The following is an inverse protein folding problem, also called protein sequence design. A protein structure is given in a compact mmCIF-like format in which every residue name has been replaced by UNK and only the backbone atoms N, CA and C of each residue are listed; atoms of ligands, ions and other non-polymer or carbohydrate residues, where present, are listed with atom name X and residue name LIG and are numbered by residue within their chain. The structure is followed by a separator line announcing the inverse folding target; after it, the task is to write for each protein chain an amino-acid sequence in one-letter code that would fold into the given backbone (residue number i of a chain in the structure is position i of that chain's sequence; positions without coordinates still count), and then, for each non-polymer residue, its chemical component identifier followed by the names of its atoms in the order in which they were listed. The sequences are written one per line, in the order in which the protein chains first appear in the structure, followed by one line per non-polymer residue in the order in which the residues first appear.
data_IF_284467836072
#
_entry.id   IF_284467836072
#
_cell.length_a   1.000
_cell.length_b   1.000
_cell.length_c   1.000
_cell.angle_alpha   90.00
_cell.angle_beta   90.00
_cell.angle_gamma   90.00
#
_symmetry.space_group_name_H-M   'P 1'
#
loop_
_entity.id
_entity.type
_entity.pdbx_description
1 polymer ?
#
# COMPACT_ATOMS: atom_id res chain seq x y z
N UNK A 1 31.59 52.96 29.36
CA UNK A 1 30.66 52.50 28.06
C UNK A 1 30.57 51.12 28.12
N UNK A 2 29.79 49.93 28.24
CA UNK A 2 28.65 50.24 29.17
C UNK A 2 28.26 48.65 29.07
N UNK A 3 28.67 47.92 30.01
CA UNK A 3 27.97 46.43 30.09
C UNK A 3 26.34 46.36 30.69
N UNK A 4 25.73 47.87 31.00
CA UNK A 4 24.25 48.27 31.46
C UNK A 4 23.62 47.42 29.80
N UNK A 5 24.13 48.07 28.74
CA UNK A 5 23.71 47.71 27.26
C UNK A 5 23.23 46.73 26.74
N UNK A 6 23.78 46.14 27.37
CA UNK A 6 23.46 44.17 26.97
C UNK A 6 22.30 43.54 28.50
N UNK A 7 22.23 44.04 29.48
CA UNK A 7 21.37 43.95 30.39
C UNK A 7 20.01 44.53 29.88
N UNK A 8 19.85 45.39 30.06
CA UNK A 8 18.93 46.27 29.04
C UNK A 8 18.56 45.56 27.80
N UNK A 9 18.95 44.77 26.72
CA UNK A 9 18.58 44.37 25.84
C UNK A 9 17.96 43.02 26.34
N UNK A 10 18.92 42.52 27.15
CA UNK A 10 17.86 41.45 27.70
C UNK A 10 16.36 41.55 28.47
N UNK A 11 16.70 42.31 28.92
CA UNK A 11 15.23 43.02 29.92
C UNK A 11 13.67 43.58 29.04
N UNK A 12 14.26 43.80 27.52
CA UNK A 12 13.41 44.03 27.20
C UNK A 12 12.84 43.02 25.93
N UNK A 13 13.92 42.11 26.02
CA UNK A 13 13.04 40.62 25.54
C UNK A 13 12.76 39.88 25.76
N UNK A 14 12.48 39.94 27.28
CA UNK A 14 12.03 39.72 28.40
C UNK A 14 10.27 40.22 28.35
N UNK A 15 10.03 41.41 27.82
CA UNK A 15 9.01 42.15 28.36
C UNK A 15 8.12 41.63 26.96
N UNK A 16 8.47 40.88 26.14
CA UNK A 16 7.13 40.36 24.63
C UNK A 16 6.57 39.07 25.29
N UNK A 17 6.79 38.51 26.54
CA UNK A 17 6.19 36.85 27.03
C UNK A 17 4.64 37.73 27.58
N UNK A 18 3.72 38.37 26.65
CA UNK A 18 2.71 38.84 27.33
C UNK A 18 2.09 37.76 27.78
N UNK A 19 2.39 37.82 29.42
CA UNK A 19 1.22 36.72 29.87
C UNK A 19 0.20 36.34 28.63
N UNK A 20 -0.19 35.11 28.38
CA UNK A 20 -1.78 34.45 27.67
C UNK A 20 -2.28 34.88 28.48
N UNK A 21 -3.38 35.76 27.88
CA UNK A 21 -4.27 36.10 29.56
C UNK A 21 -4.98 35.44 29.20
N UNK A 22 -5.06 34.79 30.74
CA UNK A 22 -5.48 33.22 31.47
C UNK A 22 -7.22 33.76 31.39
N UNK A 23 -7.75 34.51 30.63
CA UNK A 23 -9.43 34.69 30.31
C UNK A 23 -9.94 33.79 29.38
N UNK A 24 -10.68 32.41 30.02
CA UNK A 24 -11.34 31.41 28.98
C UNK A 24 -11.16 32.12 27.50
N UNK A 25 -11.22 31.44 26.46
CA UNK A 25 -11.80 32.34 25.04
C UNK A 25 -13.14 32.18 25.24
N UNK A 26 -13.79 33.70 24.68
CA UNK A 26 -15.15 33.93 24.28
C UNK A 26 -16.20 32.18 24.05
N UNK A 27 -17.26 31.51 23.97
CA UNK A 27 -17.81 31.05 23.41
C UNK A 27 -17.56 30.42 22.27
N UNK A 28 -17.93 31.80 21.44
CA UNK A 28 -17.72 31.47 19.96
C UNK A 28 -16.15 31.06 19.69
N UNK A 29 -15.15 31.58 20.02
CA UNK A 29 -14.03 31.12 20.30
C UNK A 29 -13.36 29.68 20.69
N UNK A 30 -14.54 29.35 21.62
CA UNK A 30 -14.27 27.85 21.82
C UNK A 30 -14.56 27.15 20.87
N UNK A 31 -16.14 27.55 20.31
CA UNK A 31 -16.02 26.63 19.47
C UNK A 31 -15.59 26.74 18.17
N UNK A 32 -15.49 27.80 17.45
CA UNK A 32 -14.38 27.90 16.79
C UNK A 32 -12.84 27.03 16.76
N UNK A 33 -12.43 27.08 17.81
CA UNK A 33 -11.28 25.99 18.34
C UNK A 33 -11.67 24.32 18.30
N UNK A 34 -12.86 24.09 18.86
CA UNK A 34 -13.24 22.82 18.58
C UNK A 34 -13.80 22.12 17.44
N UNK A 35 -14.40 22.95 16.34
CA UNK A 35 -14.04 23.10 14.92
C UNK A 35 -13.02 22.48 14.53
N UNK A 36 -11.87 24.02 14.64
CA UNK A 36 -10.58 23.30 13.74
C UNK A 36 -10.22 22.18 14.64
N UNK A 37 -9.77 21.89 15.40
CA UNK A 37 -9.31 20.69 16.13
C UNK A 37 -9.82 19.67 15.87
N UNK A 38 -11.17 19.43 15.65
CA UNK A 38 -11.84 18.28 15.18
C UNK A 38 -11.67 17.84 13.67
N UNK A 39 -11.18 19.07 12.87
CA UNK A 39 -11.15 18.83 11.65
C UNK A 39 -9.46 18.25 11.98
N UNK A 40 -8.81 18.96 12.26
CA UNK A 40 -7.10 18.24 12.36
C UNK A 40 -6.93 16.52 12.87
N UNK A 41 -7.84 16.82 13.50
CA UNK A 41 -8.10 15.09 14.86
C UNK A 41 -8.41 14.27 12.72
N UNK A 42 -9.02 14.56 12.34
CA UNK A 42 -9.89 14.12 11.07
C UNK A 42 -8.86 14.27 10.17
N UNK A 43 -8.07 14.97 9.80
CA UNK A 43 -7.21 15.04 8.20
C UNK A 43 -6.53 13.92 9.28
N UNK A 44 -5.22 14.04 10.40
CA UNK A 44 -4.83 13.16 10.54
C UNK A 44 -5.04 12.05 10.81
N UNK A 45 -6.09 11.59 11.54
CA UNK A 45 -6.69 9.72 11.05
C UNK A 45 -7.03 9.66 10.01
N UNK A 46 -7.63 10.49 8.84
CA UNK A 46 -7.45 10.21 7.43
C UNK A 46 -6.52 9.23 6.96
N UNK A 47 -5.42 10.01 6.82
CA UNK A 47 -4.56 9.69 6.61
C UNK A 47 -3.33 8.24 7.19
N UNK A 48 -3.57 7.58 8.62
CA UNK A 48 -3.29 6.78 9.05
C UNK A 48 -4.41 6.06 8.62
N UNK A 49 -5.67 5.89 8.34
CA UNK A 49 -6.41 5.31 7.68
C UNK A 49 -6.19 4.50 6.57
N UNK A 50 -5.46 5.43 5.67
CA UNK A 50 -4.92 5.47 4.07
C UNK A 50 -3.89 4.38 3.80
N UNK A 51 -3.13 3.97 5.30
CA UNK A 51 -2.05 3.36 5.83
C UNK A 51 -2.77 1.73 6.09
N UNK A 52 -3.85 1.46 6.46
CA UNK A 52 -3.97 0.50 7.19
C UNK A 52 -4.45 -0.55 5.57
N UNK A 53 -4.77 -0.21 4.22
CA UNK A 53 -5.32 -0.34 3.10
C UNK A 53 -4.23 -0.43 1.97
N UNK A 54 -2.57 0.10 2.38
CA UNK A 54 -2.24 0.28 1.27
C UNK A 54 -1.60 -1.35 0.96
N UNK A 55 -0.87 -1.14 -0.02
CA UNK A 55 -0.37 -2.52 -0.68
C UNK A 55 0.84 -3.06 0.20
N UNK A 56 0.70 -4.34 0.23
CA UNK A 56 2.42 -5.12 1.46
C UNK A 56 3.33 -5.57 0.71
N UNK A 57 4.18 -5.46 0.76
CA UNK A 57 5.76 -5.60 0.65
C UNK A 57 5.65 -7.25 0.71
N UNK A 58 6.21 -8.26 -0.13
CA UNK A 58 6.37 -9.59 0.22
C UNK A 58 7.90 -10.12 -0.10
N UNK A 59 8.14 -11.08 0.62
CA UNK A 59 9.18 -11.70 0.27
C UNK A 59 9.22 -12.85 0.20
N UNK A 60 9.32 -14.07 -0.49
CA UNK A 60 8.95 -15.13 -0.85
C UNK A 60 10.86 -15.75 -1.01
N UNK A 61 10.83 -16.80 0.39
CA UNK A 61 11.95 -17.89 0.42
C UNK A 61 12.01 -18.74 -1.13
N UNK A 62 13.30 -19.10 -0.96
CA UNK A 62 13.64 -19.91 -2.29
C UNK A 62 12.65 -20.86 -2.50
N UNK A 63 12.02 -21.55 -3.62
CA UNK A 63 11.16 -22.52 -4.02
C UNK A 63 9.64 -22.24 -3.53
N UNK A 64 9.13 -20.96 -2.60
CA UNK A 64 7.95 -20.55 -2.44
C UNK A 64 7.20 -19.67 -3.43
N UNK A 65 7.46 -19.83 -4.66
CA UNK A 65 6.93 -18.93 -5.86
C UNK A 65 6.83 -19.51 -7.24
N UNK A 66 5.88 -20.48 -7.33
CA UNK A 66 5.82 -21.71 -7.95
C UNK A 66 4.74 -21.30 -8.98
N UNK A 67 4.89 -21.68 -10.23
CA UNK A 67 4.13 -22.02 -11.41
C UNK A 67 4.34 -20.95 -12.68
N UNK A 68 5.36 -20.46 -12.32
CA UNK A 68 5.85 -19.57 -13.29
C UNK A 68 6.84 -20.22 -14.61
N UNK A 69 6.86 -20.04 -16.01
CA UNK A 69 7.00 -20.45 -17.05
C UNK A 69 8.78 -20.86 -16.65
N UNK A 70 9.76 -20.14 -15.84
CA UNK A 70 10.86 -20.49 -15.37
C UNK A 70 10.41 -21.24 -14.34
N UNK A 71 11.22 -22.62 -14.68
CA UNK A 71 11.39 -23.39 -13.12
C UNK A 71 11.79 -21.95 -11.97
N UNK A 72 11.13 -22.54 -10.62
CA UNK A 72 11.10 -21.73 -9.44
C UNK A 72 12.31 -20.71 -9.23
N UNK A 73 11.87 -19.61 -8.65
CA UNK A 73 12.72 -18.69 -7.95
C UNK A 73 13.57 -19.13 -6.76
N UNK A 74 14.82 -18.36 -6.57
CA UNK A 74 15.62 -18.68 -5.38
C UNK A 74 15.00 -17.45 -4.36
N UNK A 75 14.71 -16.03 -5.36
CA UNK A 75 14.30 -15.63 -4.41
C UNK A 75 13.24 -14.86 -5.15
N UNK A 76 11.96 -14.42 -4.62
CA UNK A 76 11.53 -13.41 -5.82
C UNK A 76 10.26 -12.44 -4.61
N UNK A 77 10.71 -11.09 -4.58
CA UNK A 77 10.04 -10.28 -3.73
C UNK A 77 9.29 -8.62 -4.83
N UNK A 78 8.68 -7.88 -4.19
CA UNK A 78 8.19 -7.03 -4.09
C UNK A 78 7.95 -5.81 -2.73
N UNK A 79 8.96 -4.95 -2.84
CA UNK A 79 8.99 -4.02 -1.83
C UNK A 79 8.48 -2.90 -2.32
N UNK A 80 7.48 -2.40 -1.46
CA UNK A 80 6.89 -1.18 -1.21
C UNK A 80 7.21 -0.56 -0.18
N UNK A 81 8.36 0.11 -0.57
CA UNK A 81 8.58 1.53 0.64
C UNK A 81 7.76 2.67 0.47
N UNK A 82 6.54 3.16 1.84
CA UNK A 82 5.77 4.19 1.30
C UNK A 82 6.05 5.14 2.53
N UNK A 83 6.30 6.94 1.76
CA UNK A 83 6.07 7.78 2.55
C UNK A 83 5.55 8.50 2.71
N UNK A 84 4.57 8.51 3.94
CA UNK A 84 3.31 9.54 3.81
C UNK A 84 3.33 10.88 4.36
N UNK A 85 2.84 11.68 3.54
CA UNK A 85 2.76 12.95 3.66
C UNK A 85 1.39 13.40 4.36
N UNK A 86 1.04 13.06 5.34
CA UNK A 86 -0.49 13.64 6.25
C UNK A 86 -0.11 13.91 7.54
N UNK A 87 -1.19 15.36 7.99
CA UNK A 87 -0.72 15.82 9.41
C UNK A 87 -2.30 16.53 9.31
N UNK A 88 -2.79 17.02 10.79
CA UNK A 88 -3.68 17.81 11.31
C UNK A 88 -3.82 18.99 10.35
N UNK A 89 -2.78 19.70 9.78
CA UNK A 89 -2.93 20.58 8.75
C UNK A 89 -3.60 20.57 7.34
N UNK A 90 -3.01 19.26 6.95
CA UNK A 90 -3.53 19.14 4.97
C UNK A 90 -4.87 18.10 5.23
N UNK A 91 -5.45 18.84 4.03
CA UNK A 91 -6.68 18.52 4.24
C UNK A 91 -7.20 16.62 3.19
N UNK A 92 -5.57 16.06 2.93
CA UNK A 92 -5.24 15.43 1.52
C UNK A 92 -4.48 14.32 2.55
N UNK A 93 -4.03 13.28 1.80
CA UNK A 93 -3.14 12.62 2.43
C UNK A 93 -2.27 11.95 0.69
N UNK A 94 -0.89 12.25 0.72
CA UNK A 94 0.06 11.81 -0.17
C UNK A 94 0.58 10.49 0.14
N UNK A 95 0.62 9.36 -0.62
CA UNK A 95 1.90 8.20 -0.34
C UNK A 95 2.95 8.58 -1.49
N UNK A 96 4.15 8.17 -1.27
CA UNK A 96 5.33 8.59 -1.98
C UNK A 96 5.82 7.08 -2.11
N UNK A 97 5.97 6.27 -3.51
CA UNK A 97 5.62 4.99 -3.40
C UNK A 97 6.66 4.97 -3.99
N UNK A 98 8.04 3.76 -4.19
CA UNK A 98 9.06 3.45 -4.82
C UNK A 98 9.03 1.88 -4.81
N UNK A 99 7.87 1.68 -4.99
CA UNK A 99 7.61 0.08 -5.35
C UNK A 99 8.97 -0.06 -6.32
N UNK A 100 9.20 -1.98 -5.53
CA UNK A 100 10.50 -2.51 -6.71
C UNK A 100 10.12 -3.86 -6.89
N UNK A 101 10.16 -4.71 -7.72
CA UNK A 101 9.96 -6.25 -8.33
C UNK A 101 10.98 -6.87 -8.27
N UNK A 102 11.71 -7.62 -7.45
CA UNK A 102 13.13 -8.23 -8.30
C UNK A 102 12.39 -10.06 -7.64
N UNK A 103 13.59 -10.34 -9.24
CA UNK A 103 13.47 -12.30 -8.85
C UNK A 103 14.48 -12.60 -9.54
N UNK A 104 14.91 -13.43 -8.12
CA UNK A 104 16.24 -14.05 -8.89
C UNK A 104 16.37 -15.47 -9.50
N UNK A 105 16.44 -15.39 -10.74
CA UNK A 105 16.52 -16.57 -11.66
C UNK A 105 17.28 -17.81 -11.47
N UNK A 106 16.59 -19.54 -11.62
CA UNK A 106 17.88 -19.67 -12.01
C UNK A 106 18.34 -19.78 -13.03
N UNK A 107 20.18 -19.94 -13.05
CA UNK A 107 20.79 -20.71 -13.88
C UNK A 107 20.21 -20.97 -15.20
N UNK A 108 20.68 -20.84 -16.37
CA UNK A 108 20.25 -21.51 -17.68
C UNK A 108 21.59 -21.30 -18.58
N UNK A 109 22.68 -22.56 -18.13
CA UNK A 109 23.77 -22.33 -18.93
C UNK A 109 23.74 -22.37 -20.55
N UNK A 110 22.15 -23.46 -20.96
CA UNK A 110 22.29 -23.51 -22.34
C UNK A 110 21.79 -21.49 -22.89
N UNK A 111 21.63 -20.77 -21.77
CA UNK A 111 21.87 -19.27 -22.60
C UNK A 111 23.23 -18.14 -22.17
N UNK A 112 24.12 -18.99 -21.28
CA UNK A 112 25.07 -18.37 -20.73
C UNK A 112 24.74 -18.14 -19.60
N UNK A 113 23.89 -18.33 -18.48
CA UNK A 113 23.74 -17.61 -17.47
C UNK A 113 23.85 -18.76 -16.36
N UNK A 114 24.95 -18.17 -15.24
CA UNK A 114 25.27 -19.21 -14.45
C UNK A 114 25.62 -18.49 -13.26
N UNK A 115 25.17 -17.29 -13.02
CA UNK A 115 25.44 -16.55 -11.79
C UNK A 115 24.42 -15.60 -10.92
N UNK A 116 23.11 -16.62 -11.05
CA UNK A 116 21.73 -16.40 -10.87
C UNK A 116 20.88 -14.97 -10.78
N UNK A 117 21.77 -14.61 -12.47
CA UNK A 117 20.82 -13.41 -12.87
C UNK A 117 19.48 -12.99 -12.18
N UNK A 118 19.46 -11.27 -11.59
CA UNK A 118 18.32 -10.71 -11.73
C UNK A 118 17.73 -10.16 -12.54
N UNK A 119 17.31 -10.57 -13.44
CA UNK A 119 16.75 -10.41 -14.98
C UNK A 119 15.42 -9.46 -15.22
N UNK A 120 15.71 -7.99 -15.96
CA UNK A 120 14.56 -7.51 -15.88
C UNK A 120 13.55 -7.07 -14.74
N UNK A 121 13.99 -6.29 -13.82
CA UNK A 121 13.44 -6.07 -12.64
C UNK A 121 12.31 -5.08 -12.55
N UNK A 122 11.26 -4.83 -12.02
CA UNK A 122 10.40 -3.53 -12.19
C UNK A 122 10.46 -2.43 -10.97
N UNK A 123 10.96 -1.42 -11.85
CA UNK A 123 10.93 -0.70 -10.93
C UNK A 123 9.23 0.81 -11.33
N UNK A 124 8.84 0.92 -10.18
CA UNK A 124 7.25 1.79 -10.01
C UNK A 124 7.53 2.78 -9.33
N UNK A 125 8.16 3.67 -9.36
CA UNK A 125 8.40 5.17 -8.61
C UNK A 125 7.45 5.97 -8.86
N UNK A 126 6.52 6.43 -8.27
CA UNK A 126 5.04 7.31 -8.04
C UNK A 126 4.38 7.97 -6.79
N UNK A 127 3.47 7.93 -6.70
CA UNK A 127 2.62 8.54 -5.68
C UNK A 127 1.46 8.54 -5.82
N UNK A 128 0.57 8.41 -4.77
CA UNK A 128 -0.59 8.39 -4.65
C UNK A 128 -1.81 9.38 -3.79
N UNK A 129 -2.25 10.54 -4.41
CA UNK A 129 -2.83 11.57 -3.57
C UNK A 129 -4.51 11.09 -3.60
N UNK A 130 -5.16 10.81 -1.85
CA UNK A 130 -5.67 10.56 -1.37
C UNK A 130 -6.49 11.36 -0.75
N UNK A 131 -8.14 11.78 -1.27
CA UNK A 131 -9.14 13.04 -0.82
C UNK A 131 -10.01 12.61 0.08
N UNK A 132 -10.56 13.18 1.08
CA UNK A 132 -11.40 11.97 1.51
C UNK A 132 -12.67 12.69 1.11
N UNK A 133 -13.99 11.57 0.60
CA UNK A 133 -15.40 12.27 0.01
C UNK A 133 -15.92 12.33 1.37
N UNK A 134 -16.32 11.69 2.25
CA UNK A 134 -16.74 11.77 3.74
C UNK A 134 -16.40 11.62 4.84
N UNK A 135 -15.88 12.85 6.06
CA UNK A 135 -15.18 13.17 6.39
C UNK A 135 -15.45 12.53 7.73
N UNK A 136 -14.91 11.17 8.23
CA UNK A 136 -15.15 10.67 9.27
C UNK A 136 -14.13 10.64 10.11
N UNK A 137 -14.42 11.27 11.27
CA UNK A 137 -13.76 10.50 13.02
C UNK A 137 -12.92 9.15 12.88
N UNK A 138 -11.87 9.00 13.70
CA UNK A 138 -11.24 7.43 14.13
C UNK A 138 -12.20 6.44 13.93
N UNK A 139 -13.84 6.61 14.90
CA UNK A 139 -14.85 5.71 15.15
C UNK A 139 -15.67 5.35 14.18
N UNK A 140 -15.63 6.38 13.10
CA UNK A 140 -16.44 5.95 12.28
C UNK A 140 -16.29 4.77 11.33
N UNK A 141 -17.31 4.37 11.51
CA UNK A 141 -17.44 2.69 10.95
C UNK A 141 -17.01 2.50 9.56
N UNK A 142 -17.42 3.62 8.78
CA UNK A 142 -17.91 3.98 6.97
C UNK A 142 -16.92 4.70 6.39
N UNK A 143 -16.03 4.68 5.63
CA UNK A 143 -15.74 5.46 5.21
C UNK A 143 -15.02 5.32 3.55
N UNK A 144 -14.93 6.51 2.72
CA UNK A 144 -14.91 6.52 1.57
C UNK A 144 -14.08 7.82 1.05
N UNK A 145 -13.50 7.96 -0.27
CA UNK A 145 -12.50 8.52 -0.59
C UNK A 145 -11.79 7.92 -1.96
N UNK A 146 -11.20 9.32 -2.69
CA UNK A 146 -10.89 9.21 -4.23
C UNK A 146 -9.46 8.91 -3.69
N UNK A 147 -8.88 8.30 -4.65
CA UNK A 147 -7.37 7.61 -4.76
C UNK A 147 -7.13 8.80 -6.47
N UNK A 148 -5.99 9.27 -7.10
CA UNK A 148 -5.38 9.37 -7.62
C UNK A 148 -3.78 9.20 -7.99
N UNK A 149 -3.42 8.03 -8.64
CA UNK A 149 -2.40 7.18 -8.95
C UNK A 149 -0.96 7.76 -9.77
N UNK A 150 -0.04 8.30 -9.60
CA UNK A 150 0.76 8.65 -10.96
C UNK A 150 1.90 7.91 -10.60
N UNK A 151 2.47 7.24 -11.37
CA UNK A 151 3.57 6.24 -11.87
C UNK A 151 4.45 6.15 -12.57
N UNK A 152 5.71 5.76 -12.75
CA UNK A 152 6.55 5.66 -13.69
C UNK A 152 6.83 3.94 -13.80
N UNK A 153 6.79 3.18 -14.61
CA UNK A 153 7.21 1.65 -14.90
C UNK A 153 8.30 1.91 -15.91
N UNK A 154 9.30 0.76 -15.28
CA UNK A 154 10.53 1.12 -16.03
C UNK A 154 11.53 -0.87 -15.53
N UNK A 155 12.29 -1.22 -16.72
CA UNK A 155 13.23 -2.49 -16.44
C UNK A 155 14.45 -1.99 -16.13
N UNK A 156 14.81 -0.74 -16.74
CA UNK A 156 15.87 -0.21 -17.02
C UNK A 156 17.01 -1.04 -17.40
N UNK A 157 16.71 -1.47 -18.97
CA UNK A 157 16.99 -1.85 -19.74
C UNK A 157 16.86 -1.23 -21.16
N UNK A 158 17.89 -1.01 -21.88
CA UNK A 158 17.71 -0.51 -23.24
C UNK A 158 17.93 -1.48 -24.64
N UNK A 159 18.17 -2.83 -24.14
CA UNK A 159 18.20 -3.67 -25.50
C UNK A 159 16.56 -3.49 -26.56
N UNK A 160 16.48 -3.82 -27.55
CA UNK A 160 15.37 -3.95 -28.34
C UNK A 160 14.06 -4.38 -27.51
N UNK A 161 12.98 -4.27 -28.01
CA UNK A 161 11.70 -4.55 -27.21
C UNK A 161 10.91 -5.99 -28.08
N UNK A 162 11.63 -6.53 -29.33
CA UNK A 162 11.70 -7.63 -29.92
C UNK A 162 13.23 -8.00 -30.43
N UNK A 163 12.77 -9.55 -30.09
CA UNK A 163 14.22 -10.59 -30.83
C UNK A 163 14.06 -10.20 -32.62
N UNK A 164 14.58 -10.28 -33.48
CA UNK A 164 15.09 -10.54 -34.71
C UNK A 164 13.84 -11.27 -35.44
N UNK A 165 13.38 -12.63 -34.64
CA UNK A 165 12.27 -13.34 -35.07
C UNK A 165 11.12 -12.99 -34.73
N UNK A 166 10.53 -11.85 -33.75
CA UNK A 166 9.43 -10.88 -33.81
C UNK A 166 8.71 -11.78 -32.25
N UNK A 167 9.65 -12.17 -31.57
CA UNK A 167 8.94 -12.59 -30.09
C UNK A 167 9.49 -11.30 -29.31
N UNK A 168 9.13 -11.20 -28.38
CA UNK A 168 9.35 -10.19 -26.91
C UNK A 168 10.38 -10.70 -26.65
N UNK A 169 11.27 -9.32 -26.28
CA UNK A 169 12.67 -9.51 -25.84
C UNK A 169 12.70 -9.73 -24.03
N UNK A 170 12.42 -10.80 -23.28
CA UNK A 170 12.28 -10.96 -21.95
C UNK A 170 13.49 -11.02 -21.57
N UNK A 171 15.04 -10.60 -22.29
CA UNK A 171 15.88 -10.92 -21.86
C UNK A 171 17.04 -9.43 -21.18
N UNK A 172 16.89 -8.66 -22.24
CA UNK A 172 17.25 -7.60 -22.20
C UNK A 172 16.56 -6.41 -22.39
N UNK A 173 15.43 -6.44 -23.13
CA UNK A 173 14.11 -5.70 -23.89
C UNK A 173 14.06 -4.53 -22.92
N UNK A 174 13.55 -3.36 -23.59
CA UNK A 174 13.20 -2.14 -22.84
C UNK A 174 11.98 -2.28 -22.85
N UNK A 175 11.18 -2.25 -21.27
CA UNK A 175 9.86 -2.13 -21.19
C UNK A 175 9.48 -1.23 -20.08
N UNK A 176 9.13 0.17 -20.50
CA UNK A 176 8.66 1.23 -20.00
C UNK A 176 7.36 1.57 -20.21
N UNK A 177 6.72 2.33 -19.22
CA UNK A 177 5.00 3.16 -19.45
C UNK A 177 4.95 3.78 -18.52
N UNK A 178 4.13 4.34 -18.32
CA UNK A 178 3.76 5.52 -17.15
C UNK A 178 1.88 5.36 -17.11
N UNK A 179 1.96 5.62 -16.03
CA UNK A 179 0.19 5.94 -15.89
C UNK A 179 -0.24 6.71 -14.71
N UNK A 180 -1.35 6.88 -14.94
CA UNK A 180 -2.55 7.77 -14.09
C UNK A 180 -3.99 6.46 -13.94
N UNK A 181 -4.19 6.80 -12.68
CA UNK A 181 -4.95 5.95 -12.32
C UNK A 181 -5.73 7.05 -11.37
N UNK A 182 -7.01 7.23 -11.72
CA UNK A 182 -8.23 7.81 -10.34
C UNK A 182 -9.04 6.39 -10.00
N UNK A 183 -9.23 6.21 -9.09
CA UNK A 183 -10.05 5.32 -8.31
C UNK A 183 -10.73 5.80 -7.05
N UNK A 184 -11.75 5.12 -6.78
CA UNK A 184 -12.65 5.12 -5.75
C UNK A 184 -12.48 3.92 -4.80
N UNK A 185 -12.11 4.45 -3.23
CA UNK A 185 -12.05 3.30 -1.98
C UNK A 185 -13.27 3.58 -0.93
N UNK A 186 -13.36 2.44 -0.35
CA UNK A 186 -14.58 2.24 0.59
C UNK A 186 -13.79 1.25 1.71
N UNK A 187 -14.44 1.80 2.89
CA UNK A 187 -14.28 0.47 4.10
C UNK A 187 -15.80 0.81 4.90
N UNK A 188 -16.19 -0.45 5.37
CA UNK A 188 -17.20 -0.83 5.99
C UNK A 188 -16.57 -1.73 7.19
N UNK A 189 -17.01 -1.52 8.60
CA UNK A 189 -16.47 -1.62 9.78
C UNK A 189 -17.61 -2.29 10.34
N UNK A 190 -17.21 -3.53 10.79
CA UNK A 190 -18.20 -4.17 11.78
C UNK A 190 -17.89 -4.96 12.97
N UNK A 191 -18.38 -4.33 14.05
CA UNK A 191 -18.40 -4.45 15.52
C UNK A 191 -18.88 -5.80 15.80
N UNK A 192 -18.34 -6.78 16.51
CA UNK A 192 -18.34 -7.83 17.19
C UNK A 192 -18.98 -7.91 18.43
N UNK A 193 -20.67 -8.54 18.41
CA UNK A 193 -20.90 -8.28 20.03
C UNK A 193 -20.55 -9.42 20.75
N UNK A 194 -19.42 -8.93 21.59
CA UNK A 194 -19.51 -10.06 22.79
C UNK A 194 -20.26 -10.01 23.82
N UNK A 195 -21.09 -11.01 24.57
CA UNK A 195 -21.79 -11.21 25.43
C UNK A 195 -20.78 -10.24 26.70
N UNK A 196 -20.77 -8.67 26.88
CA UNK A 196 -20.07 -8.36 28.12
C UNK A 196 -20.44 -8.79 29.53
N UNK A 197 -19.68 -9.70 29.96
CA UNK A 197 -19.44 -9.80 31.37
C UNK A 197 -19.52 -8.79 32.07
N UNK A 198 -20.95 -8.71 33.24
CA UNK A 198 -21.40 -7.84 34.17
C UNK A 198 -19.57 -7.30 34.75
N UNK A 199 -18.41 -7.82 34.79
CA UNK A 199 -17.12 -7.65 35.50
C UNK A 199 -16.31 -7.03 34.47
N UNK A 200 -16.75 -6.72 33.47
CA UNK A 200 -15.51 -6.35 32.42
C UNK A 200 -15.94 -4.76 32.07
N UNK A 201 -16.00 -3.98 32.83
CA UNK A 201 -15.60 -2.37 32.21
C UNK A 201 -14.37 -2.21 31.48
N UNK A 202 -14.63 -2.79 30.16
CA UNK A 202 -13.87 -2.57 28.81
C UNK A 202 -14.86 -2.45 27.78
N UNK A 203 -14.63 -1.31 26.66
CA UNK A 203 -16.22 -1.31 25.97
C UNK A 203 -15.33 -1.78 24.13
N UNK A 204 -13.95 -1.77 24.54
CA UNK A 204 -13.89 -2.02 22.90
C UNK A 204 -14.09 -3.53 22.37
N UNK A 205 -14.72 -3.65 21.17
CA UNK A 205 -15.30 -4.51 20.52
C UNK A 205 -14.13 -4.92 19.25
N UNK A 206 -13.97 -6.67 19.24
CA UNK A 206 -13.78 -6.92 18.10
C UNK A 206 -14.21 -6.63 17.07
N UNK A 207 -13.86 -6.01 15.65
CA UNK A 207 -14.53 -6.00 14.87
C UNK A 207 -13.73 -6.59 13.50
N UNK A 208 -14.60 -6.25 12.38
CA UNK A 208 -14.19 -6.90 10.77
C UNK A 208 -14.63 -5.61 9.98
N UNK A 209 -13.70 -5.65 9.11
CA UNK A 209 -13.60 -4.31 7.86
C UNK A 209 -13.23 -5.19 6.55
N UNK A 210 -14.71 -4.72 6.39
CA UNK A 210 -14.50 -4.84 4.22
C UNK A 210 -14.27 -3.30 3.86
N UNK A 211 -13.41 -3.78 2.90
CA UNK A 211 -12.78 -2.66 2.07
C UNK A 211 -13.06 -3.02 0.52
N UNK A 212 -12.45 -1.79 -0.12
CA UNK A 212 -12.25 -1.86 -1.73
C UNK A 212 -11.37 -0.33 -2.16
N UNK A 213 -11.05 -0.95 -3.58
CA UNK A 213 -10.89 -0.35 -4.45
C UNK A 213 -11.29 -0.38 -6.04
N UNK A 214 -11.88 0.72 -6.81
CA UNK A 214 -11.92 0.22 -7.94
C UNK A 214 -11.12 1.34 -8.89
N UNK A 215 -10.80 1.18 -9.77
CA UNK A 215 -9.58 2.10 -10.30
C UNK A 215 -9.49 2.18 -11.91
N UNK A 216 -9.53 3.08 -12.90
CA UNK A 216 -9.16 3.11 -13.98
C UNK A 216 -7.63 3.88 -14.14
N UNK A 217 -6.89 2.73 -14.84
CA UNK A 217 -5.63 2.83 -15.50
C UNK A 217 -5.37 3.60 -16.36
N UNK A 218 -4.61 4.68 -16.70
CA UNK A 218 -4.30 4.87 -18.05
C UNK A 218 -2.68 5.22 -18.25
N UNK A 219 -2.49 4.07 -19.35
CA UNK A 219 -0.76 4.32 -19.54
C UNK A 219 -0.84 5.25 -20.78
N UNK A 220 0.27 5.80 -20.88
CA UNK A 220 1.45 6.68 -21.54
C UNK A 220 2.82 6.90 -21.32
N UNK A 221 3.36 7.19 -22.48
CA UNK A 221 4.92 6.83 -22.44
C UNK A 221 5.08 5.74 -22.73
N UNK A 222 4.52 4.52 -23.37
CA UNK A 222 4.87 3.49 -23.50
C UNK A 222 5.91 3.39 -24.60
N UNK A 223 7.03 2.36 -24.78
CA UNK A 223 7.73 2.28 -25.58
C UNK A 223 7.09 2.03 -26.83
N UNK A 224 7.22 2.68 -27.69
CA UNK A 224 6.66 2.43 -29.15
C UNK A 224 6.55 1.21 -29.80
N UNK A 225 7.61 0.24 -29.71
CA UNK A 225 7.30 -0.89 -30.46
C UNK A 225 5.77 -1.88 -29.51
N UNK A 226 5.62 -1.49 -27.85
CA UNK A 226 5.04 -2.84 -27.28
C UNK A 226 3.47 -1.98 -27.49
N UNK A 227 3.13 -0.22 -28.07
CA UNK A 227 1.82 0.49 -27.65
C UNK A 227 1.15 -0.42 -28.02
N UNK A 228 0.93 -1.16 -29.16
CA UNK A 228 -0.19 -1.94 -29.97
C UNK A 228 -0.44 -2.80 -29.38
N UNK A 229 0.55 -4.09 -27.91
CA UNK A 229 0.36 -4.91 -27.11
C UNK A 229 -0.04 -4.63 -25.78
N UNK A 230 0.97 -3.84 -25.64
CA UNK A 230 0.62 -3.85 -23.96
C UNK A 230 -0.69 -3.29 -23.13
N UNK A 231 -1.79 -2.94 -24.24
CA UNK A 231 -2.80 -2.54 -23.24
C UNK A 231 -3.35 -1.32 -22.70
N UNK A 232 -3.56 -0.19 -23.76
CA UNK A 232 -3.16 1.03 -22.75
C UNK A 232 -4.28 1.42 -21.44
N UNK A 233 -5.50 1.16 -21.25
CA UNK A 233 -6.36 0.78 -20.06
C UNK A 233 -7.02 -0.40 -19.97
N UNK A 234 -6.96 -0.18 -19.03
CA UNK A 234 -6.85 -1.43 -17.07
C UNK A 234 -8.08 -1.11 -16.27
N UNK A 235 -8.45 -1.59 -16.25
CA UNK A 235 -9.83 -1.76 -14.66
C UNK A 235 -9.21 -2.42 -13.88
N UNK A 236 -9.02 -1.80 -12.48
CA UNK A 236 -8.37 -2.68 -11.38
C UNK A 236 -9.55 -2.54 -10.31
N UNK A 237 -9.76 -3.82 -9.55
CA UNK A 237 -10.24 -3.80 -8.34
C UNK A 237 -9.76 -4.30 -7.20
N UNK A 238 -9.95 -3.80 -6.41
CA UNK A 238 -9.39 -4.36 -5.03
C UNK A 238 -10.40 -4.42 -3.76
N UNK A 239 -10.61 -6.06 -3.50
CA UNK A 239 -11.42 -6.76 -2.23
C UNK A 239 -10.71 -6.50 -0.76
N UNK A 240 -10.94 -6.02 0.03
CA UNK A 240 -10.21 -6.65 1.01
C UNK A 240 -11.37 -6.98 2.35
N UNK A 241 -10.73 -7.81 3.04
CA UNK A 241 -11.25 -8.57 4.77
C UNK A 241 -10.30 -8.48 5.71
N UNK A 242 -10.59 -7.63 6.68
CA UNK A 242 -9.44 -7.74 7.87
C UNK A 242 -10.39 -8.36 9.09
N UNK A 243 -10.21 -9.09 10.24
CA UNK A 243 -10.12 -9.38 11.71
C UNK A 243 -9.62 -9.33 12.17
N UNK A 244 -9.84 -8.21 13.29
CA UNK A 244 -9.42 -6.84 14.36
C UNK A 244 -9.35 -7.56 15.57
N UNK A 245 -8.82 -7.86 16.53
CA UNK A 245 -9.28 -8.39 17.76
C UNK A 245 -8.42 -7.74 18.95
N UNK A 246 -9.00 -7.83 20.16
CA UNK A 246 -8.32 -6.42 21.30
C UNK A 246 -7.94 -7.75 22.19
N UNK A 247 -6.10 -7.32 22.11
CA UNK A 247 -4.97 -7.93 22.89
C UNK A 247 -4.90 -7.26 24.10
N UNK A 248 -4.51 -7.92 25.19
CA UNK A 248 -3.55 -7.38 26.54
C UNK A 248 -2.65 -8.08 26.72
N UNK A 249 -1.83 -7.04 27.23
CA UNK A 249 -0.10 -7.61 27.86
C UNK A 249 -0.74 -8.34 29.43
N UNK A 250 0.12 -9.61 29.24
CA UNK A 250 -0.09 -10.71 30.89
C UNK A 250 1.10 -10.95 31.39
N UNK A 251 1.76 -11.07 32.30
CA UNK A 251 2.52 -11.63 32.52
C UNK A 251 2.46 -12.33 33.95
N UNK A 252 2.10 -13.62 34.01
CA UNK A 252 1.87 -14.86 34.98
C UNK A 252 0.58 -14.75 35.22
N UNK A 253 -0.56 -14.65 34.53
CA UNK A 253 -1.99 -14.62 34.63
C UNK A 253 -2.62 -13.23 35.15
N UNK A 254 -1.46 -11.80 34.94
CA UNK A 254 -2.00 -10.93 35.70
C UNK A 254 -1.58 -10.06 34.29
N UNK A 255 -2.93 -9.48 34.23
CA UNK A 255 -3.15 -7.94 32.79
C UNK A 255 -2.12 -6.82 33.52
N UNK A 256 -1.13 -6.79 32.75
CA UNK A 256 -0.41 -5.37 32.73
C UNK A 256 -0.73 -4.05 32.10
N UNK A 257 -1.30 -4.70 30.71
CA UNK A 257 -1.70 -3.10 29.77
C UNK A 257 -3.46 -3.11 29.99
N UNK A 258 -3.71 -1.98 29.61
CA UNK A 258 -5.23 -1.58 28.69
C UNK A 258 -5.14 -2.52 27.33
N UNK A 259 -6.45 -2.83 27.41
CA UNK A 259 -6.42 -3.53 25.27
C UNK A 259 -6.10 -2.02 24.40
N UNK A 260 -5.77 -2.90 23.63
CA UNK A 260 -5.44 -2.87 22.16
C UNK A 260 -6.02 -3.37 21.26
N UNK A 261 -5.87 -2.85 19.87
CA UNK A 261 -6.62 -3.60 18.51
C UNK A 261 -5.24 -3.83 18.10
N UNK A 262 -5.48 -5.06 17.47
CA UNK A 262 -4.18 -6.19 16.57
C UNK A 262 -5.63 -6.71 15.21
N UNK A 263 -4.92 -6.94 14.00
CA UNK A 263 -5.14 -7.65 13.06
C UNK A 263 -4.52 -8.87 13.35
N UNK A 264 -5.27 -9.62 13.86
CA UNK A 264 -5.42 -11.23 13.32
C UNK A 264 -4.95 -11.73 11.46
N UNK A 265 -5.95 -11.71 11.15
CA UNK A 265 -5.62 -11.63 9.46
C UNK A 265 -6.11 -11.14 8.14
N UNK A 266 -5.71 -11.32 7.32
CA UNK A 266 -6.71 -10.18 6.56
C UNK A 266 -6.98 -11.18 4.98
N UNK A 267 -7.57 -11.27 4.20
CA UNK A 267 -7.62 -11.95 2.94
C UNK A 267 -7.95 -10.66 1.58
N UNK A 268 -7.47 -10.37 1.02
CA UNK A 268 -7.33 -9.41 -0.04
C UNK A 268 -6.85 -10.38 -1.38
N UNK A 269 -8.58 -9.74 -2.26
CA UNK A 269 -8.65 -10.12 -3.82
C UNK A 269 -8.04 -9.08 -4.34
N UNK A 270 -7.21 -9.00 -5.62
CA UNK A 270 -7.03 -8.30 -7.13
C UNK A 270 -6.99 -8.82 -7.99
N UNK A 271 -7.72 -7.96 -8.93
CA UNK A 271 -8.45 -7.95 -10.61
C UNK A 271 -7.86 -6.95 -11.33
N UNK A 272 -7.42 -7.42 -12.34
CA UNK A 272 -7.35 -6.78 -13.84
C UNK A 272 -7.87 -7.07 -14.85
N UNK A 273 -8.27 -5.74 -15.36
CA UNK A 273 -8.57 -6.19 -17.39
C UNK A 273 -8.03 -5.21 -17.89
N UNK A 274 -7.56 -5.82 -18.88
CA UNK A 274 -7.16 -4.97 -19.65
C UNK A 274 -7.86 -4.88 -20.98
N UNK A 275 -8.29 -3.55 -21.49
CA UNK A 275 -8.83 -3.30 -22.30
C UNK A 275 -8.29 -2.75 -23.71
N UNK A 276 -9.31 -2.61 -25.01
CA UNK A 276 -8.53 -1.89 -25.97
C UNK A 276 -7.79 -3.45 -26.84
N UNK A 277 -7.42 -3.34 -28.36
CA UNK A 277 -7.20 -4.47 -29.31
C UNK A 277 -5.57 -4.75 -28.61
N UNK A 278 -5.30 -5.48 -29.11
CA UNK A 278 -4.02 -5.81 -28.47
C UNK A 278 -3.63 -6.96 -29.11
N UNK A 279 -1.97 -6.92 -30.02
CA UNK A 279 -1.45 -7.79 -31.05
C UNK A 279 -0.49 -8.70 -30.40
N UNK A 280 -0.09 -9.37 -31.54
CA UNK A 280 0.72 -10.44 -30.72
C UNK A 280 -0.04 -11.88 -30.33
N UNK A 281 -0.96 -12.15 -30.84
CA UNK A 281 -1.94 -12.88 -29.80
C UNK A 281 -2.16 -12.49 -28.83
N UNK A 282 -2.35 -11.56 -28.18
CA UNK A 282 -2.98 -11.01 -26.42
C UNK A 282 -4.01 -10.53 -26.75
N UNK A 283 -4.80 -10.20 -27.55
CA UNK A 283 -6.34 -10.06 -27.55
C UNK A 283 -6.94 -10.81 -27.04
N UNK A 284 -7.02 -12.23 -26.62
CA UNK A 284 -7.86 -13.72 -25.93
C UNK A 284 -8.01 -12.85 -24.61
N UNK A 285 -9.39 -13.93 -24.47
CA UNK A 285 -9.83 -12.92 -22.60
C UNK A 285 -8.91 -13.14 -21.39
N UNK A 286 -8.17 -14.39 -22.20
CA UNK A 286 -7.11 -15.24 -20.98
C UNK A 286 -5.98 -14.33 -20.72
N UNK A 287 -5.75 -13.39 -22.04
CA UNK A 287 -4.44 -12.61 -21.92
C UNK A 287 -4.52 -11.35 -21.31
N UNK A 288 -6.15 -11.23 -20.65
CA UNK A 288 -6.52 -9.93 -20.55
C UNK A 288 -7.16 -9.80 -18.52
N UNK A 289 -6.88 -10.43 -18.06
CA UNK A 289 -7.20 -11.19 -16.72
C UNK A 289 -5.91 -11.18 -16.08
N UNK A 290 -5.57 -10.55 -14.89
CA UNK A 290 -5.09 -10.71 -14.04
C UNK A 290 -5.55 -10.88 -12.86
N UNK A 291 -5.31 -11.71 -11.79
CA UNK A 291 -6.06 -12.54 -10.49
C UNK A 291 -5.43 -12.83 -9.63
N UNK A 292 -5.62 -12.07 -8.03
CA UNK A 292 -4.79 -12.42 -7.50
C UNK A 292 -6.09 -12.99 -5.78
N UNK A 293 -5.51 -13.78 -4.81
CA UNK A 293 -6.28 -14.19 -3.72
C UNK A 293 -4.66 -14.17 -2.92
N UNK A 294 -4.74 -13.35 -1.89
CA UNK A 294 -3.65 -13.34 -0.85
C UNK A 294 -4.36 -13.19 0.39
N UNK A 295 -3.87 -14.32 1.82
CA UNK A 295 -4.07 -14.62 2.83
C UNK A 295 -3.07 -14.35 3.27
N UNK A 296 -3.56 -13.58 4.84
CA UNK A 296 -2.07 -12.63 5.38
C UNK A 296 -2.50 -13.10 6.91
N UNK A 297 -1.83 -13.53 7.71
CA UNK A 297 -1.48 -13.96 9.03
C UNK A 297 -0.65 -13.66 9.97
N UNK A 298 -0.77 -12.26 10.42
CA UNK A 298 -0.17 -10.95 11.10
C UNK A 298 0.99 -12.47 12.47
N UNK A 299 1.78 -11.81 12.64
CA UNK A 299 2.66 -12.75 13.28
C UNK A 299 2.73 -12.31 14.79
N UNK A 300 2.39 -12.62 15.87
CA UNK A 300 1.89 -11.47 17.30
C UNK A 300 3.16 -11.61 17.83
N UNK A 301 3.53 -10.02 18.37
CA UNK A 301 4.68 -9.25 18.33
C UNK A 301 5.37 -8.68 17.65
N UNK A 302 4.90 -9.00 16.25
CA UNK A 302 5.44 -8.11 14.99
C UNK A 302 4.76 -6.70 14.81
N UNK A 303 5.08 -5.60 14.39
CA UNK A 303 3.43 -4.56 14.81
C UNK A 303 3.11 -4.52 12.98
N UNK A 304 4.21 -4.86 12.20
CA UNK A 304 4.40 -4.62 10.23
C UNK A 304 4.65 -5.95 9.99
N UNK A 305 4.64 -7.86 10.19
CA UNK A 305 4.92 -8.20 9.56
C UNK A 305 3.97 -9.45 9.62
N UNK A 306 3.71 -10.19 8.57
CA UNK A 306 2.74 -11.54 8.39
C UNK A 306 3.52 -12.69 7.41
N UNK A 307 2.97 -13.56 7.80
CA UNK A 307 3.04 -14.72 7.07
C UNK A 307 2.18 -15.03 5.94
N UNK A 308 2.81 -14.98 4.56
CA UNK A 308 1.19 -14.80 3.72
C UNK A 308 1.43 -16.26 2.79
N UNK A 309 0.31 -16.43 2.45
CA UNK A 309 0.00 -17.35 1.64
C UNK A 309 -0.70 -16.58 0.29
N UNK A 310 -0.30 -16.95 -1.29
CA UNK A 310 -1.40 -16.34 -2.39
C UNK A 310 -1.69 -17.00 -3.50
N UNK A 311 -2.30 -17.27 -4.23
CA UNK A 311 -2.26 -17.80 -5.27
C UNK A 311 -3.25 -17.27 -6.00
N UNK A 312 -3.00 -17.36 -7.74
CA UNK A 312 -3.85 -15.81 -8.57
C UNK A 312 -3.20 -17.01 -10.28
N UNK A 313 -3.77 -15.77 -11.36
CA UNK A 313 -3.53 -16.22 -12.53
C UNK A 313 -2.85 -14.86 -13.28
N UNK A 314 -1.64 -14.69 -14.08
CA UNK A 314 -1.60 -14.02 -15.06
C UNK A 314 -1.79 -14.43 -16.36
N UNK A 315 -2.71 -13.72 -17.14
CA UNK A 315 -3.12 -13.76 -18.48
C UNK A 315 -2.07 -13.27 -19.25
N UNK A 316 -1.90 -11.70 -19.13
CA UNK A 316 -0.38 -11.59 -19.41
C UNK A 316 0.24 -10.35 -18.48
N UNK A 317 1.34 -10.63 -17.77
CA UNK A 317 2.49 -10.68 -16.93
C UNK A 317 2.50 -9.31 -17.57
N UNK A 318 2.50 -7.66 -16.65
CA UNK A 318 2.03 -6.70 -17.18
C UNK A 318 4.03 -6.61 -16.87
N UNK A 319 4.59 -7.03 -16.18
CA UNK A 319 6.10 -7.09 -16.10
C UNK A 319 6.69 -7.50 -17.05
N UNK A 320 8.25 -7.31 -17.49
CA UNK A 320 9.09 -8.17 -18.99
C UNK A 320 9.15 -9.19 -18.86
N UNK A 321 9.24 -9.84 -17.52
CA UNK A 321 9.95 -11.21 -17.49
C UNK A 321 9.56 -12.37 -18.19
N UNK A 322 8.09 -12.27 -18.31
CA UNK A 322 6.85 -13.01 -18.98
C UNK A 322 6.08 -12.35 -19.65
N UNK A 323 6.13 -11.15 -20.25
CA UNK A 323 5.15 -10.69 -20.97
C UNK A 323 4.97 -11.35 -22.14
N UNK A 324 3.22 -11.52 -21.67
CA UNK A 324 2.57 -12.31 -22.92
C UNK A 324 1.90 -13.82 -22.66
N UNK A 325 3.02 -14.11 -21.51
CA UNK A 325 2.67 -15.35 -21.10
C UNK A 325 1.44 -15.62 -19.99
N UNK A 326 0.66 -16.61 -20.13
CA UNK A 326 -0.21 -16.89 -18.90
C UNK A 326 0.24 -17.84 -18.23
N UNK A 327 -0.16 -17.72 -17.04
CA UNK A 327 0.25 -19.17 -16.07
C UNK A 327 -0.55 -18.68 -14.38
N UNK A 328 -0.90 -19.76 -14.09
CA UNK A 328 -1.54 -19.93 -12.62
C UNK A 328 -0.07 -19.84 -11.88
N UNK A 329 0.11 -19.41 -10.73
CA UNK A 329 1.08 -19.32 -9.59
C UNK A 329 0.85 -19.73 -7.93
N UNK A 330 1.56 -20.05 -7.92
CA UNK A 330 1.71 -19.93 -5.63
C UNK A 330 2.67 -19.40 -5.35
N UNK A 331 2.10 -18.81 -4.22
CA UNK A 331 2.97 -18.00 -3.38
C UNK A 331 3.01 -18.13 -1.83
N UNK A 332 4.39 -18.03 -1.28
CA UNK A 332 4.22 -18.11 0.37
C UNK A 332 5.55 -17.44 0.58
N UNK A 333 5.07 -16.81 2.00
CA UNK A 333 6.51 -16.10 2.85
C UNK A 333 6.38 -15.36 3.87
N UNK A 334 7.17 -14.31 3.76
CA UNK A 334 6.66 -13.21 4.74
C UNK A 334 6.39 -11.97 4.04
N UNK A 335 5.06 -11.02 4.51
CA UNK A 335 4.73 -9.94 4.11
C UNK A 335 5.33 -8.77 5.18
N UNK A 336 5.21 -7.65 4.66
CA UNK A 336 5.64 -6.49 5.16
C UNK A 336 4.70 -5.50 4.90
N UNK A 337 4.26 -4.19 6.06
CA UNK A 337 3.31 -3.39 5.51
C UNK A 337 2.90 -2.94 6.89
N UNK A 338 1.91 -2.20 6.66
CA UNK A 338 0.79 -1.39 7.39
C UNK A 338 -0.02 -2.81 7.93
N UNK A 339 -0.11 -3.23 8.89
CA UNK A 339 -1.20 -3.68 9.89
C UNK A 339 -1.98 -2.97 10.79
N UNK A 340 -3.10 -3.43 11.18
CA UNK A 340 -3.98 -2.60 12.66
C UNK A 340 -3.61 -2.90 13.23
N UNK A 341 -2.47 -2.00 14.40
CA UNK A 341 -1.54 -2.34 15.23
C UNK A 341 -1.98 -1.05 16.21
N UNK A 342 -1.62 -1.68 17.49
CA UNK A 342 -2.13 -0.68 18.54
C UNK A 342 -1.52 0.39 19.24
N UNK A 343 -0.31 0.79 18.32
CA UNK A 343 0.26 2.41 18.10
C UNK A 343 0.52 2.65 17.50
N UNK A 344 -0.32 3.37 16.54
CA UNK A 344 -0.03 4.26 15.76
C UNK A 344 -0.49 5.60 16.48
N UNK A 345 0.41 6.12 16.87
CA UNK A 345 -0.55 7.44 17.84
C UNK A 345 0.54 8.45 16.86
#
# INVERSE_FOLDING_TARGET
MKPLSVLLLIACLLQEVKAQKDTLPSKEEQEKFEKVDARRRRDLTFAYQTQNYSQRSYACPPFFDLGSPKKWYILSADIIPEFIIGSERIPLTVHLVTRYMVRILHDNEAEGDSSFAVRTPSFMPGAVVYIPLDYSDAESPNISYMGISLFHHSNGQDGPEFKSDGSFNLYNGNFSTNYIEPSYHFRRRKYLMEPVSAKQQNPDRNYKEFYGRAGLAFHFGTADSLKSSYGKKRINLQLGYISVINYWNEYLGRRLSNYYYGEQYRVVFNATYITGSRDKGLSGFEKRINAEISYYWRIKGSPNSSLFASTGYYGSDPYNIYYGNSYFYFRTGIALGFFIAPNIK
#
